data_IF_001601069231
#
_entry.id   IF_001601069231
#
_cell.length_a   1.000
_cell.length_b   1.000
_cell.length_c   1.000
_cell.angle_alpha   90.00
_cell.angle_beta   90.00
_cell.angle_gamma   90.00
#
_symmetry.space_group_name_H-M   'P 1'
#
loop_
_entity.id
_entity.type
_entity.pdbx_description
1 polymer ?
#
# COMPACT_ATOMS: atom_id res chain seq x y z
N UNK A 1 -14.12 2.31 24.32
CA UNK A 1 -14.54 1.43 23.07
C UNK A 1 -13.04 1.84 23.02
N UNK A 2 -12.07 0.64 22.76
CA UNK A 2 -10.69 0.89 22.05
C UNK A 2 -11.08 1.44 20.43
N UNK A 3 -9.73 2.56 20.09
CA UNK A 3 -10.11 3.19 19.01
C UNK A 3 -9.61 2.35 18.13
N UNK A 4 -10.75 2.36 16.77
CA UNK A 4 -10.03 1.84 15.47
C UNK A 4 -9.58 2.53 15.03
N UNK A 5 -7.82 1.52 14.75
CA UNK A 5 -6.87 1.63 14.55
C UNK A 5 -6.43 0.98 13.24
N UNK A 6 -5.27 1.72 12.42
CA UNK A 6 -4.82 1.15 11.29
C UNK A 6 -3.76 0.54 11.53
N UNK A 7 -3.23 -0.54 10.54
CA UNK A 7 -2.13 -0.99 10.74
C UNK A 7 -1.49 -1.15 9.50
N UNK A 8 0.11 -0.12 9.47
CA UNK A 8 0.92 -0.20 8.39
C UNK A 8 1.78 -1.20 8.00
N UNK A 9 1.58 -1.78 6.73
CA UNK A 9 3.13 -2.21 6.49
C UNK A 9 4.24 -1.93 6.07
N UNK A 10 5.01 -1.50 6.91
CA UNK A 10 6.69 -0.76 5.98
C UNK A 10 7.83 -1.61 5.97
N UNK A 11 8.41 -1.28 4.60
CA UNK A 11 9.61 -2.22 4.37
C UNK A 11 10.28 -1.81 2.85
N UNK A 12 11.05 -2.39 2.46
CA UNK A 12 11.65 -2.30 1.11
C UNK A 12 10.27 -2.88 -0.16
N UNK A 13 10.49 -2.93 -1.76
CA UNK A 13 10.14 -3.27 -2.34
C UNK A 13 10.28 -4.70 -2.26
N UNK A 14 9.23 -5.57 -2.39
CA UNK A 14 9.46 -6.74 -2.68
C UNK A 14 9.72 -7.90 -0.98
N UNK A 15 9.60 -6.96 -0.01
CA UNK A 15 9.62 -7.77 1.14
C UNK A 15 7.64 -8.67 1.77
N UNK A 16 7.35 -8.40 0.71
CA UNK A 16 5.72 -9.03 0.61
C UNK A 16 4.94 -8.33 1.65
N UNK A 17 4.85 -7.29 1.92
CA UNK A 17 4.00 -6.39 2.63
C UNK A 17 2.57 -6.87 1.67
N UNK A 18 2.14 -6.73 0.63
CA UNK A 18 0.72 -7.07 0.17
C UNK A 18 0.66 -8.45 0.25
N UNK A 19 1.39 -9.32 0.16
CA UNK A 19 0.76 -10.49 0.55
C UNK A 19 0.59 -11.01 2.06
N UNK A 20 1.05 -10.36 2.90
CA UNK A 20 0.86 -10.55 4.29
C UNK A 20 -0.41 -9.81 4.93
N UNK A 21 -0.58 -8.64 4.34
CA UNK A 21 -1.29 -7.35 4.59
C UNK A 21 -2.86 -7.60 4.33
N UNK A 22 -3.00 -8.51 2.81
CA UNK A 22 -4.17 -9.08 2.67
C UNK A 22 -4.50 -10.27 3.26
N UNK A 23 -3.66 -11.21 3.70
CA UNK A 23 -3.99 -12.19 5.26
C UNK A 23 -4.27 -11.66 6.28
N UNK A 24 -3.34 -10.90 6.87
CA UNK A 24 -4.12 -10.60 8.09
C UNK A 24 -5.35 -9.52 8.10
N UNK A 25 -5.54 -8.55 6.98
CA UNK A 25 -6.63 -7.89 6.88
C UNK A 25 -7.73 -8.64 7.02
N UNK A 26 -7.94 -10.36 6.19
CA UNK A 26 -8.74 -11.42 6.17
C UNK A 26 -8.76 -11.48 7.60
N UNK A 27 -8.00 -12.19 8.12
CA UNK A 27 -7.90 -12.68 10.00
C UNK A 27 -8.84 -11.84 10.55
N UNK A 28 -8.17 -10.04 10.46
CA UNK A 28 -8.69 -9.04 11.38
C UNK A 28 -10.00 -9.06 10.80
N UNK A 29 -10.99 -9.53 9.87
CA UNK A 29 -12.13 -8.28 9.42
C UNK A 29 -11.93 -7.23 9.23
N UNK A 30 -10.76 -6.95 8.32
CA UNK A 30 -10.23 -5.57 8.16
C UNK A 30 -10.59 -5.06 6.48
N UNK A 31 -10.56 -3.93 5.93
CA UNK A 31 -10.23 -3.51 4.44
C UNK A 31 -8.99 -3.72 4.63
N UNK A 32 -8.61 -3.97 3.16
CA UNK A 32 -7.41 -4.03 2.74
C UNK A 32 -6.70 -3.23 1.77
N UNK A 33 -5.74 -1.95 1.98
CA UNK A 33 -5.28 -0.49 0.90
C UNK A 33 -3.62 -1.13 0.74
N UNK A 34 -3.61 -0.92 -0.69
CA UNK A 34 -2.52 -1.27 -1.10
C UNK A 34 -1.78 0.59 -1.11
N UNK A 35 -0.97 0.99 -0.91
CA UNK A 35 -0.56 2.17 -1.21
C UNK A 35 -0.72 2.53 -2.33
N UNK A 36 -0.07 2.07 -3.19
CA UNK A 36 0.53 2.30 -4.54
C UNK A 36 -0.34 2.19 -5.53
N UNK A 37 -1.39 0.85 -5.30
CA UNK A 37 -2.59 0.90 -6.26
C UNK A 37 -3.57 2.21 -6.12
N UNK A 38 -3.75 2.60 -4.49
CA UNK A 38 -4.22 3.57 -4.53
C UNK A 38 -4.20 4.83 -4.67
N UNK A 39 -2.69 5.26 -4.91
CA UNK A 39 -2.55 6.55 -5.64
C UNK A 39 -2.70 6.23 -7.20
N UNK A 40 -2.37 5.45 -8.28
CA UNK A 40 -2.68 4.79 -9.40
C UNK A 40 -4.18 5.19 -9.62
N UNK A 41 -5.10 4.37 -8.97
CA UNK A 41 -6.67 4.47 -9.27
C UNK A 41 -7.11 6.22 -8.86
N UNK A 42 -6.41 7.09 -8.49
CA UNK A 42 -6.73 8.56 -7.77
C UNK A 42 -6.12 9.61 -8.79
N UNK A 43 -5.21 8.96 -9.05
CA UNK A 43 -4.39 9.86 -10.54
C UNK A 43 -4.21 9.86 -11.91
N UNK A 44 -4.67 8.21 -11.68
CA UNK A 44 -4.62 7.98 -13.12
C UNK A 44 -3.20 7.33 -13.47
N UNK A 45 -1.97 7.92 -13.37
CA UNK A 45 -0.68 7.90 -13.44
C UNK A 45 0.03 6.25 -12.75
N UNK A 46 0.65 5.67 -13.64
CA UNK A 46 1.22 4.44 -13.20
C UNK A 46 2.68 5.00 -12.07
N UNK A 47 2.65 4.29 -10.86
CA UNK A 47 3.56 4.46 -9.65
C UNK A 47 4.89 4.49 -9.96
N UNK A 48 4.91 3.45 -10.74
CA UNK A 48 6.44 2.79 -11.36
C UNK A 48 6.96 4.19 -12.70
N UNK A 49 5.84 4.02 -13.45
CA UNK A 49 6.27 5.15 -14.62
C UNK A 49 6.52 6.69 -13.78
N UNK A 50 5.87 7.17 -12.80
CA UNK A 50 6.45 8.19 -11.89
C UNK A 50 8.32 8.46 -11.16
N UNK A 51 7.95 7.09 -10.94
CA UNK A 51 9.60 6.65 -9.96
C UNK A 51 10.50 6.97 -11.44
N UNK A 52 10.11 6.36 -12.54
CA UNK A 52 10.62 6.30 -13.65
C UNK A 52 11.47 7.33 -14.41
N UNK A 53 10.29 8.29 -14.22
CA UNK A 53 10.62 10.05 -14.98
C UNK A 53 10.94 10.72 -14.17
N UNK A 54 10.23 10.85 -13.05
CA UNK A 54 10.65 11.95 -11.46
C UNK A 54 11.86 11.27 -10.65
N UNK A 55 12.11 10.20 -10.90
CA UNK A 55 13.24 10.04 -9.51
C UNK A 55 12.49 9.33 -8.32
N UNK A 56 13.85 9.19 -7.44
CA UNK A 56 13.39 8.83 -6.20
C UNK A 56 12.80 10.22 -5.21
N UNK A 57 13.52 11.28 -5.65
CA UNK A 57 13.15 12.84 -5.04
C UNK A 57 12.05 13.44 -5.74
N UNK A 58 11.36 12.79 -6.65
CA UNK A 58 10.49 14.40 -7.18
C UNK A 58 11.24 15.28 -7.92
#
# INVERSE_FOLDING_TARGET
MAEKRNIFLVGPMGAGKSTIGRQLAQQLNMEFYDSDQEIEKRTGADVGWVFEDEGEDG
#
